data_IF_482704111718
#
_entry.id   IF_482704111718
#
_cell.length_a   1.000
_cell.length_b   1.000
_cell.length_c   1.000
_cell.angle_alpha   90.00
_cell.angle_beta   90.00
_cell.angle_gamma   90.00
#
_symmetry.space_group_name_H-M   'P 1'
#
loop_
_entity.id
_entity.type
_entity.pdbx_description
1 polymer ?
#
# COMPACT_ATOMS: atom_id res chain seq x y z
N UNK A 1 39.14 22.38 6.79
CA UNK A 1 38.65 21.36 6.00
C UNK A 1 38.26 20.20 5.85
N UNK A 2 39.54 19.66 6.54
CA UNK A 2 39.03 17.46 6.58
C UNK A 2 38.71 17.36 7.47
N UNK A 3 38.86 18.15 8.48
CA UNK A 3 37.96 17.29 9.82
C UNK A 3 36.85 18.42 9.67
N UNK A 4 35.80 18.97 9.32
CA UNK A 4 34.76 19.37 9.07
C UNK A 4 34.05 18.59 8.01
N UNK A 5 34.45 18.09 6.78
CA UNK A 5 34.20 17.08 6.12
C UNK A 5 33.94 15.67 6.84
N UNK A 6 35.22 15.22 7.44
CA UNK A 6 34.58 14.01 8.49
C UNK A 6 33.97 14.17 9.06
N UNK A 7 33.71 15.29 10.26
CA UNK A 7 32.49 15.05 10.73
C UNK A 7 30.87 15.31 10.18
N UNK A 8 30.98 15.94 9.17
CA UNK A 8 29.63 15.53 8.01
C UNK A 8 29.17 14.68 7.67
N UNK A 9 30.74 13.54 7.23
CA UNK A 9 30.64 12.12 7.04
C UNK A 9 30.03 11.28 7.98
N UNK A 10 30.98 11.78 9.28
CA UNK A 10 29.96 10.71 10.41
C UNK A 10 28.78 11.19 10.78
N UNK A 11 28.17 12.78 10.73
CA UNK A 11 26.47 12.85 10.87
C UNK A 11 25.33 12.09 9.59
N UNK A 12 26.08 11.79 8.86
CA UNK A 12 25.87 11.15 7.43
C UNK A 12 25.17 9.67 7.74
N UNK A 13 26.89 9.08 8.49
CA UNK A 13 26.57 8.00 8.58
C UNK A 13 25.64 7.09 9.98
N UNK A 14 25.65 8.19 11.03
CA UNK A 14 24.70 8.37 12.15
C UNK A 14 23.29 8.36 11.34
N UNK A 15 22.94 9.55 10.47
CA UNK A 15 21.46 9.61 9.88
C UNK A 15 21.11 8.23 9.55
N UNK A 16 22.16 7.70 8.44
CA UNK A 16 21.58 6.58 7.82
C UNK A 16 21.36 5.54 8.97
N UNK A 17 22.32 5.12 10.23
CA UNK A 17 22.26 3.81 10.66
C UNK A 17 20.77 4.36 11.58
N UNK A 18 20.31 5.34 11.72
CA UNK A 18 19.73 5.88 12.71
C UNK A 18 17.59 5.61 11.77
N UNK A 19 17.84 6.04 10.77
CA UNK A 19 16.86 5.88 9.87
C UNK A 19 16.42 4.23 9.67
N UNK A 20 17.36 3.63 8.96
CA UNK A 20 17.73 2.03 9.16
C UNK A 20 17.09 1.35 10.80
N UNK A 21 17.49 1.87 11.30
CA UNK A 21 16.58 1.02 12.91
C UNK A 21 15.30 1.77 13.15
N UNK A 22 15.33 3.03 12.41
CA UNK A 22 13.75 2.87 12.63
C UNK A 22 13.10 2.30 11.70
N UNK A 23 13.09 1.86 10.33
CA UNK A 23 12.23 1.15 9.86
C UNK A 23 12.69 -0.03 10.15
N UNK A 24 13.96 -1.12 10.74
CA UNK A 24 13.48 -2.00 11.63
C UNK A 24 12.90 -2.52 12.20
N UNK A 25 12.50 -1.50 13.57
CA UNK A 25 12.01 -1.29 14.75
C UNK A 25 10.13 -1.22 14.22
N UNK A 26 9.80 -0.77 13.16
CA UNK A 26 8.75 -0.77 12.82
C UNK A 26 8.41 -1.86 12.15
N UNK A 27 8.77 -2.57 10.81
CA UNK A 27 8.94 -3.73 10.81
C UNK A 27 8.53 -4.63 11.81
N UNK A 28 9.21 -4.85 12.74
CA UNK A 28 9.24 -5.32 13.61
C UNK A 28 7.81 -5.14 14.47
N UNK A 29 6.97 -4.16 14.09
CA UNK A 29 5.68 -3.98 15.06
C UNK A 29 4.92 -4.29 13.86
N UNK A 30 5.57 -4.28 12.71
CA UNK A 30 3.95 -5.40 11.93
C UNK A 30 3.93 -6.30 11.86
N UNK A 31 5.22 -7.29 12.19
CA UNK A 31 4.89 -8.18 12.55
C UNK A 31 5.06 -9.10 13.29
N UNK A 32 5.24 -8.42 15.13
CA UNK A 32 3.96 -8.42 16.15
C UNK A 32 2.54 -8.37 15.72
N UNK A 33 2.35 -7.31 14.87
CA UNK A 33 1.04 -7.47 14.93
C UNK A 33 0.37 -8.16 13.98
N UNK A 34 0.98 -8.95 13.08
CA UNK A 34 0.37 -9.81 11.83
C UNK A 34 1.34 -10.86 11.83
N UNK A 35 1.62 -11.74 13.21
CA UNK A 35 2.33 -13.05 13.14
C UNK A 35 2.28 -14.25 12.16
N UNK A 36 1.16 -14.08 11.12
CA UNK A 36 0.93 -14.93 9.76
C UNK A 36 1.44 -14.87 8.44
N UNK A 37 2.23 -13.03 8.52
CA UNK A 37 2.87 -12.50 7.56
C UNK A 37 4.41 -12.85 7.57
N UNK A 38 4.71 -13.11 6.36
CA UNK A 38 6.23 -13.91 6.15
C UNK A 38 6.68 -11.84 5.48
N UNK A 39 7.69 -11.24 5.65
CA UNK A 39 8.46 -10.18 5.02
C UNK A 39 9.70 -10.28 4.03
N UNK A 40 9.80 -9.46 3.21
CA UNK A 40 10.97 -8.88 2.60
C UNK A 40 11.71 -8.32 4.04
N UNK A 41 12.99 -7.76 3.43
CA UNK A 41 14.13 -7.24 4.13
C UNK A 41 13.05 -5.68 3.45
N UNK A 42 13.44 -4.88 4.49
CA UNK A 42 13.31 -3.63 4.02
C UNK A 42 13.78 -2.85 2.47
N UNK A 43 12.56 -2.48 1.51
CA UNK A 43 13.32 -2.45 0.22
C UNK A 43 12.92 -0.33 0.40
N UNK A 44 14.17 0.25 -0.44
CA UNK A 44 13.95 1.63 -0.52
C UNK A 44 13.40 1.46 -1.82
N UNK A 45 12.44 3.13 -2.26
CA UNK A 45 11.94 3.39 -3.56
C UNK A 45 12.97 4.07 -4.16
N UNK A 46 13.45 3.03 -5.29
CA UNK A 46 14.62 4.46 -6.30
C UNK A 46 14.17 5.03 -7.57
N UNK A 47 12.68 4.64 -7.50
CA UNK A 47 12.10 5.51 -9.18
C UNK A 47 10.40 5.87 -8.53
N UNK A 48 10.33 6.89 -8.41
CA UNK A 48 8.75 7.33 -9.00
C UNK A 48 8.89 8.00 -10.48
N UNK A 49 7.25 7.17 -10.52
CA UNK A 49 6.72 7.50 -12.21
C UNK A 49 5.96 8.75 -11.96
N UNK A 50 6.56 9.76 -11.99
CA UNK A 50 6.02 10.98 -11.60
C UNK A 50 4.87 11.40 -13.49
N UNK A 51 5.28 10.53 -14.34
CA UNK A 51 3.91 10.52 -15.37
C UNK A 51 2.72 9.94 -15.20
N UNK A 52 3.13 8.64 -14.49
CA UNK A 52 1.88 7.84 -14.04
C UNK A 52 0.49 8.92 -12.99
N UNK A 53 -0.41 8.52 -13.74
CA UNK A 53 -1.70 9.20 -12.97
C UNK A 53 -1.85 7.99 -11.75
N UNK A 54 -1.90 6.98 -11.66
CA UNK A 54 -1.56 5.66 -10.80
C UNK A 54 -0.32 5.95 -9.55
N UNK A 55 0.55 6.44 -9.96
CA UNK A 55 1.96 7.16 -8.93
C UNK A 55 2.50 5.40 -8.82
N UNK A 56 2.99 4.75 -10.07
CA UNK A 56 3.63 3.53 -9.63
C UNK A 56 4.88 4.17 -9.71
N UNK A 57 5.42 2.92 -8.59
CA UNK A 57 7.05 3.29 -8.09
C UNK A 57 7.95 2.03 -8.51
N UNK A 58 9.18 1.96 -8.04
CA UNK A 58 9.87 1.11 -8.42
C UNK A 58 10.56 0.72 -7.51
N UNK A 59 11.03 -0.40 -6.58
CA UNK A 59 11.96 -0.73 -5.49
C UNK A 59 13.10 -1.43 -5.60
N UNK A 60 14.02 -1.10 -4.57
CA UNK A 60 15.14 -1.79 -4.84
C UNK A 60 15.65 -3.26 -4.59
N UNK A 61 14.38 -3.98 -4.72
CA UNK A 61 14.69 -5.37 -4.37
C UNK A 61 13.68 -6.04 -5.37
N UNK A 62 14.03 -7.49 -5.75
CA UNK A 62 13.58 -8.51 -6.79
C UNK A 62 13.45 -9.52 -6.35
N UNK A 63 13.78 -10.45 -6.96
CA UNK A 63 13.20 -12.34 -7.08
C UNK A 63 14.60 -12.80 -6.37
N UNK A 64 15.58 -12.03 -6.56
CA UNK A 64 16.58 -12.07 -5.96
C UNK A 64 16.52 -12.33 -4.03
N UNK A 65 16.04 -11.54 -3.74
CA UNK A 65 15.51 -10.98 -2.37
C UNK A 65 14.04 -12.12 -2.00
N UNK A 66 13.54 -12.82 -3.00
CA UNK A 66 12.38 -13.32 -2.68
C UNK A 66 11.26 -13.18 -2.66
N UNK A 67 10.94 -11.95 -3.49
CA UNK A 67 9.88 -10.89 -3.91
C UNK A 67 9.28 -11.66 -5.49
N UNK A 68 7.74 -12.31 -5.33
CA UNK A 68 7.22 -12.85 -6.32
C UNK A 68 6.15 -11.55 -6.92
N UNK A 69 5.55 -11.94 -8.13
CA UNK A 69 4.75 -11.01 -8.93
C UNK A 69 3.23 -11.15 -8.05
N UNK A 70 3.09 -10.35 -8.08
CA UNK A 70 1.43 -10.18 -7.15
C UNK A 70 1.94 -10.18 -5.54
N UNK A 71 2.40 -9.82 -5.29
CA UNK A 71 3.00 -9.76 -3.54
C UNK A 71 2.94 -8.26 -3.22
N UNK A 72 1.66 -8.46 -1.92
CA UNK A 72 1.27 -7.36 -1.60
C UNK A 72 2.50 -5.75 -1.24
N UNK A 73 2.57 -4.98 -1.06
CA UNK A 73 3.37 -3.66 -0.71
C UNK A 73 2.58 -3.25 0.48
N UNK A 74 3.10 -3.03 1.48
CA UNK A 74 2.71 -2.16 2.64
C UNK A 74 4.00 -1.51 3.45
N UNK A 75 3.52 0.06 3.99
CA UNK A 75 4.34 0.49 5.04
C UNK A 75 3.79 0.03 6.21
N UNK A 76 4.37 0.36 7.38
CA UNK A 76 3.40 0.34 8.89
C UNK A 76 2.00 1.35 8.87
N UNK A 77 2.16 2.18 8.05
CA UNK A 77 0.86 2.67 7.94
C UNK A 77 -0.53 2.77 7.10
N UNK A 78 -0.43 1.72 6.08
CA UNK A 78 -1.13 0.52 5.51
C UNK A 78 -0.51 -0.05 4.17
N UNK A 79 -1.46 -0.45 3.62
CA UNK A 79 -1.15 -0.98 2.09
C UNK A 79 -0.76 0.10 1.45
N UNK A 80 -0.03 -0.39 0.52
CA UNK A 80 0.12 1.07 -0.60
C UNK A 80 0.84 0.13 -1.74
N UNK A 81 0.39 -0.91 -2.12
CA UNK A 81 0.32 -1.53 -3.75
C UNK A 81 0.62 -2.92 -3.90
N UNK A 82 1.07 -3.52 -4.80
CA UNK A 82 1.12 -5.03 -5.38
C UNK A 82 2.62 -4.60 -6.39
N UNK A 83 3.09 -5.65 -6.33
CA UNK A 83 4.31 -5.74 -6.95
C UNK A 83 3.59 -6.26 -9.07
N UNK A 84 4.14 -5.88 -9.74
CA UNK A 84 3.25 -5.82 -11.29
C UNK A 84 4.50 -6.49 -12.04
N UNK A 85 5.84 -5.88 -12.00
CA UNK A 85 6.58 -6.62 -12.73
C UNK A 85 7.33 -6.66 -11.37
N UNK A 86 8.41 -7.91 -11.91
CA UNK A 86 9.76 -8.74 -11.21
C UNK A 86 10.78 -8.74 -11.74
N UNK A 87 11.79 -7.81 -11.85
CA UNK A 87 13.23 -8.37 -11.96
C UNK A 87 14.07 -9.24 -10.79
N UNK A 88 15.54 -9.80 -11.13
CA UNK A 88 15.73 -10.20 -10.47
C UNK A 88 16.47 -9.17 -8.72
N UNK A 89 16.78 -8.16 -9.26
CA UNK A 89 17.50 -7.14 -8.00
C UNK A 89 16.09 -5.68 -8.31
N UNK A 90 14.90 -5.73 -8.81
CA UNK A 90 14.43 -4.59 -8.79
C UNK A 90 12.49 -5.10 -8.92
N UNK A 91 11.73 -4.45 -8.57
CA UNK A 91 10.59 -4.74 -8.64
C UNK A 91 9.73 -3.35 -8.97
N UNK A 92 8.83 -3.67 -9.93
CA UNK A 92 7.65 -2.15 -9.81
C UNK A 92 6.46 -2.98 -9.32
N UNK A 93 5.95 -1.54 -8.58
CA UNK A 93 5.00 -1.76 -8.14
C UNK A 93 3.84 -0.58 -8.42
N UNK A 94 2.77 -1.15 -8.22
CA UNK A 94 0.98 -0.99 -8.96
C UNK A 94 0.69 -0.54 -7.80
N UNK A 95 0.41 0.62 -7.47
CA UNK A 95 -0.38 1.14 -6.53
C UNK A 95 -1.44 0.66 -6.10
N UNK A 96 -2.09 0.97 -4.73
CA UNK A 96 -3.50 1.22 -4.31
C UNK A 96 -5.16 2.23 -5.30
N UNK A 97 -3.80 3.16 -6.13
CA UNK A 97 -4.60 3.81 -6.74
C UNK A 97 -4.53 3.63 -8.37
N UNK A 98 -4.09 2.31 -8.59
CA UNK A 98 -4.13 2.07 -9.78
C UNK A 98 -5.93 1.10 -10.25
N UNK A 99 -6.37 1.73 -11.63
CA UNK A 99 -7.51 0.38 -11.91
C UNK A 99 -7.30 -0.57 -12.01
N UNK A 100 -6.36 -1.30 -12.08
CA UNK A 100 -5.63 -2.81 -12.70
C UNK A 100 -5.86 -3.40 -10.90
N UNK A 101 -5.55 -2.63 -9.79
CA UNK A 101 -5.61 -3.57 -8.33
C UNK A 101 -7.30 -3.27 -8.25
N UNK A 102 -7.68 -4.62 -7.77
CA UNK A 102 -8.73 -5.08 -7.17
C UNK A 102 -8.78 -5.84 -6.17
N UNK A 103 -8.83 -4.67 -5.04
CA UNK A 103 -8.76 -5.04 -3.44
C UNK A 103 -10.32 -4.96 -2.76
N UNK A 104 -10.30 -6.35 -2.22
CA UNK A 104 -12.23 -6.12 -1.33
C UNK A 104 -11.96 -5.58 -0.24
N UNK A 105 -12.65 -5.20 0.11
CA UNK A 105 -12.48 -4.03 0.95
C UNK A 105 -13.81 -4.14 1.88
N UNK A 106 -13.28 -3.76 3.75
CA UNK A 106 -14.17 -3.65 4.52
C UNK A 106 -14.40 -2.42 5.52
N UNK A 107 -15.01 -1.30 5.71
CA UNK A 107 -15.51 -0.13 6.25
C UNK A 107 -15.58 -1.13 8.00
N UNK A 108 -14.87 -0.37 8.94
CA UNK A 108 -14.28 -0.82 10.09
C UNK A 108 -15.63 -0.95 11.10
N UNK A 109 -16.64 0.15 11.03
CA UNK A 109 -17.53 0.48 11.70
C UNK A 109 -19.27 -0.02 11.26
N UNK A 110 -19.16 0.47 10.07
CA UNK A 110 -20.36 -0.08 9.41
C UNK A 110 -20.54 -1.68 9.08
N UNK A 111 -19.33 -1.87 8.87
CA UNK A 111 -18.51 -3.97 8.62
C UNK A 111 -19.47 -3.84 6.54
N UNK A 112 -19.24 -2.46 6.07
CA UNK A 112 -19.79 -2.11 4.89
C UNK A 112 -18.42 -3.17 3.96
N UNK A 113 -19.20 -3.81 2.90
CA UNK A 113 -18.05 -4.22 1.89
C UNK A 113 -18.10 -3.46 0.59
N UNK A 114 -16.81 -3.60 -0.21
CA UNK A 114 -16.95 -3.39 -1.50
C UNK A 114 -16.02 -3.46 -2.26
N UNK A 115 -15.01 -2.84 -3.23
CA UNK A 115 -13.63 -3.44 -4.05
C UNK A 115 -13.31 -2.01 -4.18
N UNK A 116 -11.89 -2.12 -4.01
CA UNK A 116 -11.49 -0.91 -4.97
C UNK A 116 -11.22 -0.75 -6.32
N UNK A 117 -12.01 0.49 -7.25
CA UNK A 117 -12.27 0.28 -8.41
C UNK A 117 -12.10 1.46 -8.61
N UNK A 118 -10.66 1.73 -9.05
CA UNK A 118 -10.25 3.20 -8.74
C UNK A 118 -10.64 3.81 -10.52
N UNK A 119 -10.50 4.87 -10.37
CA UNK A 119 -10.41 5.63 -11.65
C UNK A 119 -9.01 6.83 -11.75
N UNK A 120 -8.91 7.20 -12.98
CA UNK A 120 -8.43 8.26 -13.09
C UNK A 120 -8.71 10.08 -12.09
N UNK A 121 -9.49 9.71 -12.28
CA UNK A 121 -10.03 11.01 -11.73
C UNK A 121 -9.62 11.56 -10.61
N UNK A 122 -10.41 9.94 -9.46
CA UNK A 122 -9.73 10.07 -8.31
C UNK A 122 -8.40 9.90 -7.86
N UNK A 123 -7.67 9.01 -8.54
CA UNK A 123 -6.58 8.15 -8.59
C UNK A 123 -5.72 10.02 -8.68
N UNK A 124 -5.77 10.82 -9.85
CA UNK A 124 -4.95 11.91 -10.13
C UNK A 124 -5.07 12.93 -8.51
N UNK A 125 -6.09 12.79 -7.93
CA UNK A 125 -6.48 13.79 -6.42
C UNK A 125 -5.57 12.82 -5.42
N UNK A 126 -4.74 12.06 -5.65
CA UNK A 126 -4.24 11.08 -4.56
C UNK A 126 -5.34 9.99 -3.75
N UNK A 127 -6.51 9.66 -4.12
CA UNK A 127 -7.95 8.85 -3.71
C UNK A 127 -8.06 7.46 -4.47
N UNK A 128 -8.36 6.82 -3.41
CA UNK A 128 -9.19 5.29 -3.77
C UNK A 128 -10.96 5.13 -4.28
N UNK A 129 -11.50 4.64 -5.22
CA UNK A 129 -12.93 4.55 -5.21
C UNK A 129 -13.29 3.18 -4.86
N UNK A 130 -13.80 3.23 -3.80
CA UNK A 130 -14.52 2.25 -3.47
C UNK A 130 -15.86 1.56 -4.18
N UNK A 131 -15.99 0.84 -4.82
CA UNK A 131 -17.57 0.41 -5.64
C UNK A 131 -18.25 -0.88 -5.37
N UNK A 132 -19.59 -0.96 -5.78
CA UNK A 132 -20.01 -2.23 -5.27
C UNK A 132 -20.63 -2.34 -3.88
N UNK A 133 -21.12 -0.99 -3.28
CA UNK A 133 -22.04 -0.75 -2.16
C UNK A 133 -22.78 -0.71 -2.57
N UNK A 134 -23.31 -1.25 -1.32
CA UNK A 134 -24.96 -2.00 -1.25
C UNK A 134 -26.02 -0.68 -0.61
N UNK A 135 -27.23 -0.12 -1.37
CA UNK A 135 -27.62 1.23 -1.25
C UNK A 135 -28.47 1.10 0.36
N UNK A 136 -28.29 2.02 1.63
CA UNK A 136 -28.33 1.89 2.69
C UNK A 136 -27.41 1.12 3.42
N UNK A 137 -26.59 1.09 2.89
CA UNK A 137 -25.44 -0.21 3.74
C UNK A 137 -25.19 0.62 5.42
N UNK A 138 -25.21 2.13 5.19
CA UNK A 138 -24.83 2.47 6.53
C UNK A 138 -23.76 3.47 6.37
N UNK A 139 -22.51 3.11 5.65
CA UNK A 139 -21.56 3.16 5.51
C UNK A 139 -21.46 4.87 5.64
N UNK A 140 -20.11 5.93 5.95
CA UNK A 140 -20.14 6.79 6.52
C UNK A 140 -18.85 7.48 6.21
N UNK A 141 -19.25 9.25 5.95
CA UNK A 141 -17.83 9.41 5.61
C UNK A 141 -16.81 9.66 7.44
N UNK A 142 -15.79 9.38 7.36
CA UNK A 142 -14.80 9.28 8.65
C UNK A 142 -14.18 7.96 9.02
N UNK A 143 -15.27 6.95 8.39
CA UNK A 143 -14.75 5.22 8.65
C UNK A 143 -13.66 4.77 8.23
N UNK A 144 -13.23 4.34 8.62
CA UNK A 144 -12.02 3.61 8.42
C UNK A 144 -12.12 2.50 7.74
N UNK A 145 -11.14 2.12 6.34
CA UNK A 145 -11.18 0.87 5.46
C UNK A 145 -9.97 0.35 5.25
N UNK A 146 -10.41 -1.23 5.44
CA UNK A 146 -9.33 -2.29 5.61
C UNK A 146 -9.42 -3.30 4.40
N UNK A 147 -8.51 -4.26 4.01
CA UNK A 147 -8.79 -4.80 3.03
C UNK A 147 -9.44 -5.76 3.56
N UNK A 148 -10.04 -6.95 2.53
CA UNK A 148 -10.30 -8.38 3.08
C UNK A 148 -9.55 -9.12 2.85
N UNK A 149 -9.60 -10.42 3.14
CA UNK A 149 -8.70 -11.82 3.18
C UNK A 149 -8.99 -11.80 1.64
N UNK A 150 -8.22 -12.15 0.71
CA UNK A 150 -8.07 -12.63 -0.88
C UNK A 150 -7.10 -13.59 -1.14
N UNK A 151 -7.13 -13.78 -2.27
CA UNK A 151 -6.09 -14.61 -3.03
C UNK A 151 -4.54 -13.79 -3.08
N UNK A 152 -4.97 -12.76 -3.09
CA UNK A 152 -4.07 -11.64 -3.48
C UNK A 152 -3.30 -10.90 -2.77
N UNK A 153 -4.55 -10.49 -1.66
CA UNK A 153 -3.94 -9.34 -0.41
C UNK A 153 -4.44 -10.38 0.94
N UNK A 154 -3.79 -9.93 1.56
CA UNK A 154 -3.96 -10.67 3.58
C UNK A 154 -5.66 -9.42 3.50
N UNK A 155 -6.31 -9.64 5.05
CA UNK A 155 -7.22 -9.63 5.07
C UNK A 155 -6.58 -8.31 6.27
N UNK A 156 -7.41 -7.27 6.60
CA UNK A 156 -6.77 -6.45 7.79
C UNK A 156 -5.87 -5.34 7.50
N UNK A 157 -5.57 -5.25 6.51
CA UNK A 157 -4.48 -4.22 5.83
C UNK A 157 -5.37 -2.56 6.16
N UNK A 158 -4.84 -1.79 6.81
CA UNK A 158 -5.13 -0.31 6.58
C UNK A 158 -5.39 0.21 4.88
N UNK A 159 -6.11 0.67 4.39
CA UNK A 159 -6.26 1.18 3.30
C UNK A 159 -6.18 3.16 3.22
N UNK A 160 -7.71 2.99 4.28
CA UNK A 160 -7.46 4.32 4.47
C UNK A 160 -8.83 5.40 5.20
N UNK A 161 -9.42 6.12 4.64
CA UNK A 161 -10.53 6.60 5.34
C UNK A 161 -11.67 7.05 4.34
N UNK A 162 -12.91 6.91 4.80
CA UNK A 162 -13.96 7.15 3.98
C UNK A 162 -14.08 8.56 3.20
N UNK A 163 -13.83 9.47 2.74
CA UNK A 163 -13.74 10.82 2.73
C UNK A 163 -15.46 11.48 2.41
N UNK A 164 -16.01 10.79 1.21
CA UNK A 164 -17.51 11.01 0.33
C UNK A 164 -18.18 9.96 0.33
N UNK A 165 -19.24 10.00 0.11
CA UNK A 165 -20.14 8.84 -0.34
C UNK A 165 -21.57 9.38 -0.93
N UNK A 166 -21.75 9.30 -2.26
CA UNK A 166 -22.57 9.43 -3.53
C UNK A 166 -23.20 8.69 -3.84
N UNK A 167 -24.40 8.48 -4.75
CA UNK A 167 -25.03 7.51 -5.45
C UNK A 167 -24.17 7.12 -6.67
N UNK A 168 -24.48 5.71 -7.25
CA UNK A 168 -24.17 5.49 -8.64
C UNK A 168 -24.73 6.32 -9.59
N UNK A 169 -24.58 5.91 -10.65
CA UNK A 169 -25.23 7.07 -12.06
C UNK A 169 -26.54 6.47 -11.58
N UNK A 170 -26.94 5.02 -11.68
CA UNK A 170 -28.47 3.85 -12.33
C UNK A 170 -28.73 4.06 -10.23
N UNK A 171 -28.37 4.81 -9.26
CA UNK A 171 -28.81 5.05 -8.07
C UNK A 171 -29.49 3.76 -7.56
N UNK A 172 -28.90 2.41 -8.17
CA UNK A 172 -29.03 1.22 -7.51
C UNK A 172 -28.05 0.73 -6.30
N UNK A 173 -26.55 1.33 -6.38
CA UNK A 173 -25.34 1.33 -5.47
C UNK A 173 -24.75 2.67 -5.36
N UNK A 174 -24.03 2.81 -3.83
CA UNK A 174 -22.99 3.76 -3.60
C UNK A 174 -21.92 3.52 -3.81
N UNK A 175 -21.20 5.15 -4.46
CA UNK A 175 -19.51 4.61 -3.89
C UNK A 175 -18.88 5.54 -3.27
N UNK A 176 -17.88 5.22 -2.74
CA UNK A 176 -17.50 5.96 -1.64
C UNK A 176 -16.21 6.84 -2.05
N UNK A 177 -15.81 7.69 -2.21
CA UNK A 177 -14.11 7.95 -2.05
C UNK A 177 -13.23 7.83 -0.81
N UNK A 178 -12.30 7.02 -0.74
CA UNK A 178 -11.57 6.58 0.39
C UNK A 178 -10.05 7.83 -0.16
N UNK A 179 -9.55 8.27 1.15
CA UNK A 179 -8.72 8.64 1.25
C UNK A 179 -7.50 7.82 1.69
N UNK A 180 -6.71 7.52 1.09
CA UNK A 180 -5.45 6.64 1.67
C UNK A 180 -5.02 7.39 2.99
N UNK A 181 -4.31 5.93 3.82
CA UNK A 181 -3.86 6.43 5.16
C UNK A 181 -2.20 6.74 5.08
N UNK A 182 -1.62 6.43 3.63
CA UNK A 182 -0.55 6.62 2.89
C UNK A 182 -0.48 7.25 1.77
N UNK A 183 0.77 8.18 1.83
CA UNK A 183 0.62 8.70 0.29
C UNK A 183 1.49 8.14 -0.69
N UNK A 184 0.94 7.42 -1.39
CA UNK A 184 2.36 6.86 -2.05
C UNK A 184 3.16 7.74 -3.00
N UNK A 185 3.06 8.80 -3.14
CA UNK A 185 3.82 10.07 -4.27
C UNK A 185 5.40 10.26 -3.15
N UNK A 186 5.05 10.06 -2.01
CA UNK A 186 5.46 10.48 -0.76
C UNK A 186 6.90 9.70 0.15
N UNK A 187 6.47 8.60 -0.46
CA UNK A 187 7.09 7.07 0.21
C UNK A 187 8.35 6.70 -0.05
N UNK A 188 8.98 6.54 0.72
CA UNK A 188 10.72 6.59 0.49
C UNK A 188 10.66 4.91 0.77
N UNK A 189 10.57 4.48 1.36
CA UNK A 189 10.63 2.74 1.77
C UNK A 189 9.41 2.10 2.29
N UNK A 190 9.69 0.68 2.44
CA UNK A 190 8.17 -0.20 2.45
C UNK A 190 9.14 -1.73 2.57
N UNK A 191 8.04 -2.33 2.74
CA UNK A 191 8.03 -3.48 2.86
C UNK A 191 7.34 -4.70 2.04
N UNK A 192 7.43 -5.76 1.41
CA UNK A 192 6.62 -7.00 0.55
C UNK A 192 6.27 -7.90 1.75
N UNK A 193 5.00 -7.97 1.23
CA UNK A 193 4.36 -9.35 2.02
C UNK A 193 4.97 -10.31 1.05
N UNK A 194 5.49 -11.50 1.59
CA UNK A 194 6.14 -12.63 0.63
C UNK A 194 5.27 -14.06 1.06
N UNK A 195 4.89 -13.85 2.10
CA UNK A 195 3.68 -15.15 2.10
C UNK A 195 2.75 -14.58 3.42
N UNK A 196 1.59 -15.17 3.12
CA UNK A 196 0.44 -14.96 4.44
C UNK A 196 -0.47 -16.18 4.45
N UNK A 197 -0.98 -16.30 5.24
CA UNK A 197 -2.06 -17.45 5.24
C UNK A 197 -3.52 -16.82 4.64
N UNK A 198 -3.58 -17.97 3.85
CA UNK A 198 -4.80 -18.22 2.59
C UNK A 198 -4.18 -17.78 1.52
N UNK A 199 -2.88 -17.12 1.16
CA UNK A 199 -2.22 -16.93 -0.37
C UNK A 199 -2.80 -18.19 -0.95
N UNK A 200 -3.17 -17.57 -2.29
CA UNK A 200 -3.58 -18.60 -3.29
C UNK A 200 -2.41 -18.49 -4.54
N UNK A 201 -2.31 -19.37 -5.16
CA UNK A 201 -1.82 -19.48 -6.67
C UNK A 201 -2.78 -18.73 -7.92
N UNK A 202 -2.09 -17.41 -8.34
CA UNK A 202 -2.76 -16.72 -9.10
C UNK A 202 -2.01 -16.92 -10.65
N UNK A 203 -2.88 -18.24 -11.45
CA UNK A 203 -2.24 -18.93 -12.50
C UNK A 203 -2.21 -17.79 -13.79
#
# INVERSE_FOLDING_TARGET
KDKLNEQYRQIIELENVKHENDQLKEILKIKEENSDFEFSAPCNIIAHNSNDAYAGFTIDRGSDDGISLYDPVMTSNGLIGMVSEIAPNYAKVSTILSDEINVGVMTFDSKVTGILDNDIKNASEGNCLMSYITKNSGIKKGEIVKSVAGVVFPGNLLIGTVEKVYDDENGLSVHAVIKPAVDVRTITDCVVITDFKGQGVVD
#
